data_IF_498456161439
#
_entry.id   IF_498456161439
#
_cell.length_a   1.000
_cell.length_b   1.000
_cell.length_c   1.000
_cell.angle_alpha   90.00
_cell.angle_beta   90.00
_cell.angle_gamma   90.00
#
_symmetry.space_group_name_H-M   'P 1'
#
loop_
_entity.id
_entity.type
_entity.pdbx_description
1 polymer ?
#
# COMPACT_ATOMS: atom_id res chain seq x y z
N UNK A 1 -9.36 7.19 21.01
CA UNK A 1 -8.11 8.09 21.02
C UNK A 1 -7.32 7.65 20.40
N UNK A 2 -6.57 8.42 18.89
CA UNK A 2 -5.82 7.87 18.59
C UNK A 2 -4.28 8.41 19.21
N UNK A 3 -3.40 7.67 18.96
CA UNK A 3 -2.21 8.11 20.05
C UNK A 3 -0.70 7.34 18.84
N UNK A 4 -0.61 8.47 18.34
CA UNK A 4 0.51 8.21 17.64
C UNK A 4 1.90 7.44 17.96
N UNK A 5 2.41 7.49 19.15
CA UNK A 5 3.26 6.47 19.73
C UNK A 5 3.58 4.82 19.48
N UNK A 6 1.72 4.51 19.68
CA UNK A 6 1.36 3.30 20.06
C UNK A 6 1.06 3.18 18.26
N UNK A 7 0.56 4.18 16.81
CA UNK A 7 0.73 3.07 15.91
C UNK A 7 1.90 3.70 15.29
N UNK A 8 2.55 4.14 15.49
CA UNK A 8 4.15 4.09 14.90
C UNK A 8 4.74 2.97 15.79
N UNK A 9 4.68 2.15 16.58
CA UNK A 9 5.28 1.06 17.05
C UNK A 9 4.30 -0.17 16.39
N UNK A 10 3.11 -0.27 16.30
CA UNK A 10 2.28 -1.01 16.16
C UNK A 10 2.46 -1.42 13.84
N UNK A 11 2.81 0.04 13.79
CA UNK A 11 2.99 -0.14 12.08
C UNK A 11 4.23 -0.69 12.00
N UNK A 12 5.16 -0.41 12.48
CA UNK A 12 6.82 -0.45 12.70
C UNK A 12 6.69 -2.06 12.84
N UNK A 13 6.47 -2.60 13.88
CA UNK A 13 6.18 -4.39 14.14
C UNK A 13 5.23 -4.89 12.79
N UNK A 14 4.79 -4.17 11.86
CA UNK A 14 4.04 -4.96 11.16
C UNK A 14 4.53 -4.85 9.57
N UNK A 15 5.46 -4.01 9.57
CA UNK A 15 6.49 -3.56 8.60
C UNK A 15 7.86 -4.54 8.59
N UNK A 16 8.11 -4.53 10.35
CA UNK A 16 9.24 -5.44 10.67
C UNK A 16 8.57 -7.21 10.05
N UNK A 17 7.04 -7.44 10.19
CA UNK A 17 6.85 -8.78 9.95
C UNK A 17 6.67 -8.58 8.88
N UNK A 18 6.77 -7.79 7.82
CA UNK A 18 5.78 -7.89 6.55
C UNK A 18 7.25 -7.97 5.67
N UNK A 19 8.76 -7.51 6.32
CA UNK A 19 9.89 -7.92 5.51
C UNK A 19 10.76 -8.93 6.15
N UNK A 20 10.41 -9.39 7.46
CA UNK A 20 10.66 -10.91 7.35
C UNK A 20 10.24 -12.03 7.16
N UNK A 21 8.69 -11.69 6.86
CA UNK A 21 8.39 -12.84 6.15
C UNK A 21 8.50 -12.99 4.22
N UNK A 22 8.88 -11.69 4.07
CA UNK A 22 9.94 -11.61 2.63
C UNK A 22 10.62 -11.68 2.30
N UNK A 23 11.99 -11.94 3.10
CA UNK A 23 12.88 -12.24 3.67
C UNK A 23 13.01 -13.88 3.01
N UNK A 24 11.91 -13.85 4.63
CA UNK A 24 12.23 -15.84 4.51
C UNK A 24 11.54 -16.61 3.88
N UNK A 25 10.77 -15.80 2.73
CA UNK A 25 10.08 -16.56 1.83
C UNK A 25 10.99 -16.70 0.78
N UNK A 26 11.76 -15.64 0.34
CA UNK A 26 12.45 -15.57 -0.61
C UNK A 26 13.76 -16.10 -0.63
N UNK A 27 13.82 -16.33 0.78
CA UNK A 27 15.34 -16.90 1.04
C UNK A 27 15.04 -18.74 1.37
N UNK A 28 13.81 -19.35 1.17
CA UNK A 28 13.18 -21.00 1.43
C UNK A 28 13.51 -20.84 -0.26
N UNK A 29 12.64 -20.32 -1.25
CA UNK A 29 12.40 -20.21 -2.59
C UNK A 29 14.06 -20.62 -2.79
N UNK A 30 14.56 -19.93 -2.62
CA UNK A 30 16.11 -19.87 -3.17
C UNK A 30 16.54 -21.31 -2.85
N UNK A 31 16.42 -21.56 -1.36
CA UNK A 31 17.02 -22.81 -1.28
C UNK A 31 16.31 -23.95 -1.33
N UNK A 32 15.67 -24.09 -1.30
CA UNK A 32 14.50 -25.78 -1.54
C UNK A 32 14.07 -25.90 -3.01
N UNK A 33 13.96 -24.92 -3.92
CA UNK A 33 13.67 -24.73 -5.26
C UNK A 33 12.25 -25.51 -5.52
N UNK A 34 11.17 -25.29 -4.23
CA UNK A 34 10.00 -25.74 -4.36
C UNK A 34 9.26 -25.55 -6.09
N UNK A 35 8.66 -26.81 -5.94
CA UNK A 35 7.25 -26.43 -7.20
C UNK A 35 5.49 -26.66 -7.23
N UNK A 36 5.40 -26.23 -7.82
CA UNK A 36 4.20 -26.35 -7.66
C UNK A 36 3.21 -25.37 -6.79
N UNK A 37 2.28 -25.66 -5.92
CA UNK A 37 1.58 -25.14 -4.71
C UNK A 37 2.87 -24.71 -3.51
N UNK A 38 3.48 -25.52 -3.45
CA UNK A 38 4.17 -25.13 -2.22
C UNK A 38 5.31 -23.16 -3.04
N UNK A 39 5.36 -23.76 -3.81
CA UNK A 39 5.99 -22.12 -4.62
C UNK A 39 4.89 -21.18 -3.94
N UNK A 40 3.71 -20.96 -4.82
CA UNK A 40 3.05 -20.52 -4.60
C UNK A 40 2.58 -20.09 -3.15
N UNK A 41 2.57 -20.97 -2.36
CA UNK A 41 1.87 -20.51 -0.63
C UNK A 41 2.75 -19.71 -0.57
N UNK A 42 4.77 -20.22 -0.82
CA UNK A 42 5.62 -19.30 -0.25
C UNK A 42 5.45 -17.83 -0.45
N UNK A 43 5.21 -17.77 -2.36
CA UNK A 43 5.30 -16.54 -2.30
C UNK A 43 4.54 -15.60 -1.74
N UNK A 44 2.83 -16.39 -1.73
CA UNK A 44 2.00 -15.24 -0.82
C UNK A 44 2.26 -15.27 0.68
N UNK A 45 3.37 -15.67 1.74
CA UNK A 45 3.60 -15.46 2.26
C UNK A 45 3.51 -14.05 3.24
N UNK A 46 4.58 -13.35 2.40
CA UNK A 46 4.59 -11.68 2.79
C UNK A 46 3.26 -11.17 2.77
N UNK A 47 1.86 -11.50 2.49
CA UNK A 47 0.96 -10.89 2.32
C UNK A 47 0.04 -10.97 3.56
N UNK A 48 1.05 -11.89 4.52
CA UNK A 48 -0.33 -12.00 5.78
C UNK A 48 0.54 -10.15 6.31
N UNK A 49 1.88 -10.02 6.23
CA UNK A 49 2.53 -8.98 6.79
C UNK A 49 1.45 -8.43 6.26
N UNK A 50 1.24 -7.68 4.74
CA UNK A 50 0.36 -6.48 4.39
C UNK A 50 -0.83 -6.46 4.70
N UNK A 51 -1.16 -7.84 5.30
CA UNK A 51 -2.49 -7.41 6.11
C UNK A 51 -2.35 -7.05 7.09
N UNK A 52 -1.68 -7.30 7.83
CA UNK A 52 -0.85 -6.97 9.54
C UNK A 52 -0.86 -4.90 9.00
N UNK A 53 -0.18 -4.53 8.34
CA UNK A 53 0.22 -2.80 7.71
C UNK A 53 -1.59 -2.42 7.67
N UNK A 54 -2.19 -3.64 6.92
CA UNK A 54 -3.58 -2.90 6.79
C UNK A 54 -4.23 -2.65 7.78
N UNK A 55 -4.45 -3.55 8.46
CA UNK A 55 -5.35 -3.27 9.71
C UNK A 55 -4.78 -2.27 10.90
N UNK A 56 -3.52 -2.00 10.60
CA UNK A 56 -3.23 -1.17 11.90
C UNK A 56 -3.45 0.05 11.43
N UNK A 57 -3.04 0.46 9.98
CA UNK A 57 -3.86 1.53 9.26
C UNK A 57 -5.47 1.95 9.47
N UNK A 58 -5.82 0.96 9.04
CA UNK A 58 -7.75 1.12 9.35
C UNK A 58 -8.21 1.12 10.68
N UNK A 59 -7.02 0.63 11.80
CA UNK A 59 -7.60 0.98 13.50
C UNK A 59 -6.93 2.04 13.40
N UNK A 60 -5.63 2.98 13.09
CA UNK A 60 -5.38 4.49 13.09
C UNK A 60 -6.85 5.08 12.53
N UNK A 61 -7.38 5.51 11.12
CA UNK A 61 -8.17 5.81 10.78
C UNK A 61 -9.44 5.90 11.58
N UNK A 62 -9.71 4.88 12.16
CA UNK A 62 -11.11 4.48 12.79
C UNK A 62 -10.80 5.31 14.20
N UNK A 63 -9.70 5.51 15.02
CA UNK A 63 -9.58 6.34 15.98
C UNK A 63 -9.39 7.76 16.06
N UNK A 64 -9.04 8.59 14.65
CA UNK A 64 -8.80 9.54 14.75
C UNK A 64 -9.98 10.69 14.55
N UNK A 65 -9.68 11.94 14.85
CA UNK A 65 -10.79 12.98 14.98
C UNK A 65 -11.57 13.02 13.54
N UNK A 66 -12.78 13.86 13.71
CA UNK A 66 -13.30 14.37 12.08
C UNK A 66 -12.52 14.71 11.35
N UNK A 67 -12.03 16.12 11.20
CA UNK A 67 -10.81 16.61 10.43
C UNK A 67 -10.01 16.23 10.02
N UNK A 68 -9.54 14.98 10.93
CA UNK A 68 -8.00 14.32 10.19
C UNK A 68 -8.44 13.47 9.77
N UNK A 69 -9.88 12.43 9.83
CA UNK A 69 -10.36 11.49 8.76
C UNK A 69 -11.09 12.10 7.72
N UNK A 70 -11.48 13.31 7.45
CA UNK A 70 -12.16 14.09 6.57
C UNK A 70 -10.59 14.30 5.35
N UNK A 71 -9.70 15.11 5.50
CA UNK A 71 -8.34 15.32 5.45
C UNK A 71 -7.49 14.02 4.79
N UNK A 72 -7.59 12.69 5.45
CA UNK A 72 -7.38 11.51 4.78
C UNK A 72 -8.08 11.11 3.65
N UNK A 73 -9.99 11.01 3.95
CA UNK A 73 -10.64 10.71 2.65
C UNK A 73 -10.12 11.64 1.66
N UNK A 74 -9.91 13.07 1.60
CA UNK A 74 -9.71 13.87 0.44
C UNK A 74 -8.57 13.32 -0.46
N UNK A 75 -7.22 13.00 0.90
CA UNK A 75 -6.17 12.77 -0.07
C UNK A 75 -6.51 11.21 -0.55
N UNK A 76 -6.98 10.24 -0.52
CA UNK A 76 -7.34 8.99 -0.58
C UNK A 76 -8.33 9.07 -2.20
N UNK A 77 -8.93 10.02 -1.91
CA UNK A 77 -10.36 9.88 -3.09
C UNK A 77 -9.53 11.02 -4.19
N UNK A 78 -8.80 11.65 -3.88
CA UNK A 78 -7.24 12.37 -4.66
C UNK A 78 -6.67 11.21 -5.25
N UNK A 79 -6.10 10.46 -4.58
CA UNK A 79 -4.72 9.41 -5.20
C UNK A 79 -6.01 8.16 -5.77
N UNK A 80 -7.20 7.91 -5.31
CA UNK A 80 -7.69 6.73 -6.13
C UNK A 80 -8.16 7.26 -7.32
N UNK A 81 -8.81 8.42 -7.60
CA UNK A 81 -8.95 9.31 -8.85
C UNK A 81 -7.91 9.35 -9.81
N UNK A 82 -6.70 9.89 -9.52
CA UNK A 82 -5.55 10.10 -10.08
C UNK A 82 -5.01 8.90 -10.54
N UNK A 83 -4.87 7.79 -9.67
CA UNK A 83 -4.71 6.32 -10.14
C UNK A 83 -5.17 5.64 -10.98
N UNK A 84 -6.41 6.15 -11.25
CA UNK A 84 -7.93 5.82 -12.12
C UNK A 84 -7.37 5.79 -13.53
N UNK A 85 -7.63 7.50 -13.49
CA UNK A 85 -7.29 8.02 -14.30
C UNK A 85 -6.33 7.61 -15.65
N UNK A 86 -4.98 7.60 -14.89
CA UNK A 86 -3.20 7.13 -15.24
C UNK A 86 -3.57 5.91 -15.95
N UNK A 87 -4.07 4.89 -15.24
CA UNK A 87 -4.32 3.31 -15.34
C UNK A 87 -5.06 3.09 -16.15
N UNK A 88 -6.24 3.70 -16.86
CA UNK A 88 -6.70 3.72 -17.40
C UNK A 88 -6.26 4.58 -19.02
N UNK A 89 -5.72 5.49 -18.88
CA UNK A 89 -5.08 6.11 -19.93
C UNK A 89 -3.90 5.27 -19.83
N UNK A 90 -3.09 4.87 -19.16
CA UNK A 90 -1.72 3.44 -19.59
C UNK A 90 -2.52 2.75 -20.74
N UNK A 91 -3.99 1.80 -20.34
CA UNK A 91 -4.12 0.84 -20.68
C UNK A 91 -4.62 0.98 -22.32
N UNK A 92 -4.99 2.39 -22.26
CA UNK A 92 -5.26 2.97 -23.90
C UNK A 92 -3.46 3.16 -24.51
N UNK A 93 -2.72 3.66 -23.73
CA UNK A 93 -1.09 3.73 -24.45
C UNK A 93 -0.88 1.95 -24.89
N UNK A 94 -0.83 1.46 -24.02
CA UNK A 94 -0.95 -0.09 -24.18
C UNK A 94 -1.47 -0.59 -25.51
N UNK A 95 -2.68 -0.70 -25.65
CA UNK A 95 -3.42 -0.92 -26.86
C UNK A 95 -2.36 -0.55 -27.90
N UNK A 96 -1.97 0.72 -27.86
CA UNK A 96 -1.32 1.50 -29.09
C UNK A 96 0.09 1.12 -29.42
N UNK A 97 0.47 0.37 -28.59
CA UNK A 97 2.14 0.06 -28.59
C UNK A 97 2.97 0.66 -27.13
N UNK A 98 2.22 0.76 -26.59
CA UNK A 98 3.15 1.24 -25.05
C UNK A 98 3.31 0.22 -24.35
N UNK A 99 4.65 -0.08 -23.69
CA UNK A 99 5.26 -1.15 -22.75
C UNK A 99 4.33 -1.22 -21.64
N UNK A 100 4.04 -2.68 -20.91
CA UNK A 100 3.65 -3.13 -20.51
C UNK A 100 3.91 -2.63 -18.60
N UNK A 101 3.02 -1.95 -17.98
CA UNK A 101 3.39 -1.86 -16.48
C UNK A 101 3.40 -2.72 -15.55
N UNK A 102 4.17 -2.87 -15.12
CA UNK A 102 4.14 -3.77 -13.70
C UNK A 102 3.03 -3.96 -12.84
N UNK A 103 2.22 -4.01 -12.26
CA UNK A 103 0.91 -4.27 -11.15
C UNK A 103 1.90 -3.00 -9.76
N UNK A 104 3.04 -3.64 -9.95
CA UNK A 104 3.98 -3.06 -8.43
C UNK A 104 4.02 -2.02 -8.63
N UNK A 105 4.46 -0.96 -10.09
CA UNK A 105 4.66 0.25 -10.18
C UNK A 105 3.53 1.28 -10.04
N UNK A 106 2.20 1.13 -9.86
CA UNK A 106 1.25 1.42 -9.34
C UNK A 106 0.94 1.52 -8.13
N UNK A 107 1.50 0.85 -7.10
CA UNK A 107 1.85 1.14 -6.11
C UNK A 107 2.43 2.57 -5.90
N UNK A 108 4.00 2.88 -5.71
CA UNK A 108 4.07 3.82 -5.61
C UNK A 108 3.53 5.06 -6.63
N UNK A 109 3.00 5.27 -7.56
CA UNK A 109 1.58 5.95 -7.96
C UNK A 109 0.94 6.57 -7.47
N UNK A 110 0.14 5.89 -6.80
CA UNK A 110 -0.68 5.80 -5.69
C UNK A 110 -0.27 6.35 -4.60
N UNK A 111 0.94 6.34 -4.09
CA UNK A 111 0.99 6.71 -2.77
C UNK A 111 1.68 8.56 -3.10
N UNK A 112 2.45 8.54 -3.96
CA UNK A 112 2.63 9.79 -4.61
C UNK A 112 1.46 11.04 -4.43
N UNK A 113 0.04 10.47 -5.52
CA UNK A 113 -1.04 11.30 -5.57
C UNK A 113 -1.84 11.18 -4.26
N UNK A 114 -1.36 10.31 -3.60
CA UNK A 114 -2.19 10.31 -1.85
C UNK A 114 -1.10 11.90 -1.01
N UNK A 115 0.14 11.38 -1.67
CA UNK A 115 0.85 12.15 -0.20
C UNK A 115 0.70 14.04 -1.11
N UNK A 116 0.59 14.05 -2.38
CA UNK A 116 -0.27 15.62 -2.92
C UNK A 116 -1.37 15.95 -2.25
N UNK A 117 -2.01 15.28 -2.59
CA UNK A 117 -3.65 15.11 -2.20
C UNK A 117 -4.04 15.04 -0.08
N UNK A 118 -2.87 15.08 0.25
CA UNK A 118 -2.80 15.15 1.68
C UNK A 118 -2.26 16.40 1.98
N UNK A 119 -1.20 17.05 1.21
CA UNK A 119 -0.49 18.09 1.06
C UNK A 119 -1.77 19.42 0.97
N UNK A 120 -2.59 19.28 -0.48
CA UNK A 120 -3.57 19.61 -0.49
C UNK A 120 -4.51 20.24 0.13
N UNK A 121 -5.49 18.93 0.33
CA UNK A 121 -6.35 18.91 2.19
C UNK A 121 -5.89 19.46 2.90
N UNK A 122 -4.65 19.85 3.72
CA UNK A 122 -4.01 19.96 4.75
C UNK A 122 -4.21 21.60 4.16
N UNK A 123 -3.82 21.87 3.33
CA UNK A 123 -3.61 23.36 2.89
C UNK A 123 -5.20 24.15 2.75
N UNK A 124 -6.16 22.95 2.91
CA UNK A 124 -7.46 23.68 2.74
C UNK A 124 -8.22 23.61 3.79
N UNK A 125 -7.73 23.04 4.89
CA UNK A 125 -8.83 22.70 6.43
C UNK A 125 -8.02 23.64 7.47
N UNK A 126 -6.82 24.37 6.97
CA UNK A 126 -6.21 25.35 8.00
C UNK A 126 -6.57 26.57 7.89
#
# INVERSE_FOLDING_TARGET
>A
MFRPRQYGIELGAALLLYLFLLLTSGALEHQLHPTGTLLFALSMAPMLGAVAVAWVIMRALRRMDELQRRVQFDAIATAFLGTALITIGWGFAENAGAPHIRAFAIWPLMALLWFAGMVVACRRYR
#
